data_IF_741145667263
#
_entry.id   IF_741145667263
#
_cell.length_a   1.000
_cell.length_b   1.000
_cell.length_c   1.000
_cell.angle_alpha   90.00
_cell.angle_beta   90.00
_cell.angle_gamma   90.00
#
_symmetry.space_group_name_H-M   'P 1'
#
loop_
_entity.id
_entity.type
_entity.pdbx_description
1 polymer ?
#
# COMPACT_ATOMS: atom_id res chain seq x y z
N UNK A 1 9.65 45.22 11.95
CA UNK A 1 10.75 44.72 12.03
C UNK A 1 10.70 43.45 11.12
N UNK A 2 10.72 43.76 9.67
CA UNK A 2 10.95 42.32 8.88
C UNK A 2 12.05 41.10 9.16
N UNK A 3 11.62 40.09 9.95
CA UNK A 3 11.67 39.08 10.15
C UNK A 3 12.54 38.19 8.57
N UNK A 4 13.85 38.39 8.51
CA UNK A 4 13.97 38.26 6.68
C UNK A 4 13.78 36.88 7.28
N UNK A 5 12.98 35.95 6.32
CA UNK A 5 12.79 34.61 6.56
C UNK A 5 14.21 33.74 6.07
N UNK A 6 14.74 32.80 6.87
CA UNK A 6 16.04 31.99 6.63
C UNK A 6 15.93 31.66 4.90
N UNK A 7 16.64 31.19 3.65
CA UNK A 7 16.00 30.88 2.47
C UNK A 7 16.05 29.25 3.16
N UNK A 8 15.02 28.53 2.59
CA UNK A 8 14.66 27.53 2.72
C UNK A 8 15.67 26.48 1.86
N UNK A 9 16.17 25.34 2.59
CA UNK A 9 17.25 24.94 2.09
C UNK A 9 16.69 23.11 1.81
N UNK A 10 15.77 23.44 0.03
CA UNK A 10 15.42 22.22 -0.18
C UNK A 10 16.15 21.05 -0.11
N UNK A 11 17.08 20.82 -0.11
CA UNK A 11 17.84 19.89 -0.19
C UNK A 11 18.46 19.45 0.86
N UNK A 12 18.21 19.82 2.02
CA UNK A 12 18.45 19.14 3.35
C UNK A 12 16.65 18.88 3.67
N UNK A 13 15.55 19.76 3.27
CA UNK A 13 14.29 19.43 3.64
C UNK A 13 13.81 18.09 2.61
N UNK A 14 14.53 17.91 1.74
CA UNK A 14 14.34 16.50 1.27
C UNK A 14 14.53 15.39 1.46
N UNK A 15 15.58 15.56 2.58
CA UNK A 15 16.77 14.89 2.71
C UNK A 15 15.99 14.42 3.90
N UNK A 16 15.23 15.28 4.31
CA UNK A 16 14.13 14.98 6.19
C UNK A 16 13.16 14.37 5.63
N UNK A 17 12.48 14.68 4.59
CA UNK A 17 11.44 13.91 3.93
C UNK A 17 11.26 12.70 3.63
N UNK A 18 12.56 11.92 3.25
CA UNK A 18 13.12 11.01 2.76
C UNK A 18 13.26 10.12 4.16
N UNK A 19 14.10 10.59 5.06
CA UNK A 19 14.18 9.86 6.56
C UNK A 19 12.86 9.50 7.37
N UNK A 20 11.99 11.00 7.21
CA UNK A 20 10.73 10.52 7.57
C UNK A 20 9.33 9.37 6.97
N UNK A 21 9.95 9.12 5.72
CA UNK A 21 9.51 8.39 4.89
C UNK A 21 9.86 6.87 5.00
N UNK A 22 11.09 6.77 5.10
CA UNK A 22 12.20 5.75 5.21
C UNK A 22 11.69 5.21 6.85
N UNK A 23 11.26 5.86 7.76
CA UNK A 23 10.92 5.44 8.98
C UNK A 23 9.13 5.08 9.19
N UNK A 24 8.62 5.79 8.53
CA UNK A 24 7.01 5.07 8.14
C UNK A 24 6.64 4.23 7.38
N UNK A 25 7.43 3.93 6.49
CA UNK A 25 7.78 2.67 5.89
C UNK A 25 8.21 1.30 6.44
N UNK A 26 9.09 2.15 7.13
CA UNK A 26 9.88 0.80 8.31
C UNK A 26 9.01 0.55 9.37
N UNK A 27 8.13 1.27 10.28
CA UNK A 27 7.09 0.84 10.71
C UNK A 27 5.94 0.04 10.31
N UNK A 28 5.55 0.30 9.29
CA UNK A 28 4.33 -0.20 8.50
C UNK A 28 4.45 -1.55 8.40
N UNK A 29 5.93 -1.68 7.96
CA UNK A 29 6.54 -3.05 6.98
C UNK A 29 6.79 -4.13 8.41
N UNK A 30 7.16 -3.33 9.16
CA UNK A 30 6.55 -4.39 10.70
C UNK A 30 5.81 -5.12 10.97
N UNK A 31 4.63 -4.05 10.90
CA UNK A 31 3.27 -4.10 11.34
C UNK A 31 2.95 -5.29 10.30
N UNK A 32 3.26 -5.17 8.63
CA UNK A 32 2.50 -4.98 8.08
C UNK A 32 1.81 -7.13 8.01
N UNK A 33 2.86 -7.78 7.84
CA UNK A 33 2.41 -9.68 7.99
C UNK A 33 1.79 -10.11 9.73
N UNK A 34 2.69 -8.72 10.52
CA UNK A 34 2.23 -9.55 12.24
C UNK A 34 0.57 -9.25 12.59
N UNK A 35 0.63 -8.28 11.61
CA UNK A 35 -1.05 -7.60 12.28
C UNK A 35 -2.48 -8.69 12.40
N UNK A 36 -2.19 -9.27 10.86
CA UNK A 36 -2.84 -10.62 11.26
C UNK A 36 -3.01 -11.87 12.03
N UNK A 37 -1.54 -12.21 12.10
CA UNK A 37 -1.13 -13.34 13.10
C UNK A 37 -1.57 -13.06 14.80
N UNK A 38 -1.30 -11.73 15.14
CA UNK A 38 -1.64 -10.76 16.65
C UNK A 38 -3.36 -11.10 16.43
N UNK A 39 -3.74 -10.71 15.94
CA UNK A 39 -5.06 -10.64 16.18
C UNK A 39 -6.01 -11.92 15.93
N UNK A 40 -5.41 -12.88 15.19
CA UNK A 40 -5.74 -14.24 15.34
C UNK A 40 -5.08 -14.89 16.87
N UNK A 41 -4.07 -14.43 17.32
CA UNK A 41 -3.43 -14.85 18.52
C UNK A 41 -4.17 -14.51 19.81
N UNK A 42 -5.30 -13.58 19.42
CA UNK A 42 -5.96 -12.63 20.40
C UNK A 42 -7.36 -13.43 20.07
N UNK A 43 -7.61 -14.57 19.32
CA UNK A 43 -8.38 -15.49 19.35
C UNK A 43 -10.04 -14.94 18.12
N UNK A 44 -9.49 -13.85 17.40
CA UNK A 44 -10.58 -13.69 16.46
C UNK A 44 -10.40 -14.73 15.20
N UNK A 45 -11.58 -14.37 14.70
CA UNK A 45 -12.05 -15.67 14.06
C UNK A 45 -11.73 -14.63 12.53
N UNK A 46 -11.69 -15.76 10.94
CA UNK A 46 -11.01 -15.06 9.72
C UNK A 46 -11.93 -14.14 9.16
N UNK A 47 -13.52 -14.63 9.44
CA UNK A 47 -14.19 -13.60 8.78
C UNK A 47 -14.01 -12.21 9.70
N UNK A 48 -13.73 -12.48 11.24
CA UNK A 48 -13.60 -10.70 11.83
C UNK A 48 -12.35 -10.37 11.22
N UNK A 49 -11.28 -11.09 10.71
CA UNK A 49 -10.24 -10.18 10.47
C UNK A 49 -10.52 -9.70 9.04
N UNK A 50 -11.41 -10.37 8.22
CA UNK A 50 -12.20 -9.94 7.21
C UNK A 50 -12.54 -8.63 7.28
N UNK A 51 -13.75 -8.17 7.99
CA UNK A 51 -14.16 -7.06 8.90
C UNK A 51 -12.92 -6.01 9.51
N UNK A 52 -11.86 -6.73 10.22
CA UNK A 52 -10.44 -5.52 10.06
C UNK A 52 -10.06 -5.09 9.11
N UNK A 53 -9.75 -5.62 7.68
CA UNK A 53 -9.76 -5.26 6.31
C UNK A 53 -10.92 -4.39 6.00
N UNK A 54 -11.50 -4.75 5.99
CA UNK A 54 -13.07 -3.84 5.75
C UNK A 54 -13.04 -2.56 6.57
N UNK A 55 -12.67 -2.63 7.53
CA UNK A 55 -12.59 -1.30 8.57
C UNK A 55 -11.22 -0.34 8.10
N UNK A 56 -10.10 -0.73 7.86
CA UNK A 56 -9.36 -0.30 7.63
C UNK A 56 -9.50 0.60 5.70
N UNK A 57 -10.22 -0.23 4.91
CA UNK A 57 -10.36 0.32 3.85
C UNK A 57 -11.24 1.49 3.97
N UNK A 58 -12.28 1.42 4.37
CA UNK A 58 -13.27 2.30 5.08
C UNK A 58 -12.53 3.58 5.58
N UNK A 59 -11.44 3.78 5.83
CA UNK A 59 -10.86 4.81 6.58
C UNK A 59 -10.03 5.55 5.27
N UNK A 60 -9.54 4.32 4.79
CA UNK A 60 -9.01 5.02 3.55
C UNK A 60 -9.93 6.01 2.79
N UNK A 61 -11.02 5.17 1.82
CA UNK A 61 -12.24 5.80 1.09
C UNK A 61 -12.71 6.64 1.49
N UNK A 62 -12.97 7.29 2.96
CA UNK A 62 -13.60 7.98 3.40
C UNK A 62 -13.20 9.47 3.48
N UNK A 63 -11.55 9.07 3.82
CA UNK A 63 -10.97 10.50 4.36
C UNK A 63 -9.55 10.84 3.49
N UNK A 64 -9.56 9.87 1.99
CA UNK A 64 -8.37 10.20 1.38
C UNK A 64 -9.17 11.28 0.42
N UNK A 65 -10.30 11.58 0.26
CA UNK A 65 -10.44 12.65 -1.01
C UNK A 65 -10.50 13.97 -0.17
N UNK A 66 -11.00 14.04 1.35
CA UNK A 66 -11.38 15.48 2.41
C UNK A 66 -9.81 15.76 2.32
N UNK A 67 -8.41 14.78 2.90
CA UNK A 67 -7.23 15.36 2.80
C UNK A 67 -6.77 15.92 2.30
N UNK A 68 -7.17 15.39 0.80
CA UNK A 68 -6.56 16.62 -0.94
C UNK A 68 -6.72 18.14 -0.32
N UNK A 69 -8.48 18.09 0.04
CA UNK A 69 -8.87 20.10 0.36
C UNK A 69 -8.32 20.08 1.67
N UNK A 70 -8.13 19.27 2.55
CA UNK A 70 -7.56 19.94 3.57
C UNK A 70 -6.26 20.26 3.75
N UNK A 71 -5.23 19.69 2.68
CA UNK A 71 -4.04 19.54 2.72
C UNK A 71 -3.20 20.93 1.38
N UNK A 72 -4.55 21.33 1.06
CA UNK A 72 -3.92 22.23 0.28
C UNK A 72 -4.42 23.91 1.14
N UNK A 73 -4.97 23.58 2.19
CA UNK A 73 -5.52 24.68 3.34
C UNK A 73 -4.88 24.70 4.61
N UNK A 74 -4.06 23.38 4.94
CA UNK A 74 -3.66 23.57 6.17
C UNK A 74 -1.56 23.22 6.25
N UNK A 75 -1.03 23.67 6.78
CA UNK A 75 0.27 23.54 7.08
C UNK A 75 0.03 22.13 6.94
N UNK A 76 1.10 21.53 5.72
CA UNK A 76 1.69 20.09 5.49
C UNK A 76 2.13 19.35 6.48
N UNK A 77 3.20 20.14 6.88
CA UNK A 77 4.24 20.05 8.10
C UNK A 77 3.54 19.59 9.31
N UNK A 78 2.69 20.32 9.73
CA UNK A 78 2.05 20.04 10.95
C UNK A 78 1.14 18.73 10.79
N UNK A 79 0.18 18.97 9.62
CA UNK A 79 -0.47 17.66 9.59
C UNK A 79 0.79 15.99 9.31
N UNK A 80 1.75 15.86 8.27
CA UNK A 80 2.85 14.89 9.19
C UNK A 80 3.05 14.57 10.64
N UNK A 81 3.79 15.81 11.26
CA UNK A 81 3.79 15.77 12.67
C UNK A 81 2.54 15.21 13.64
N UNK A 82 1.50 15.74 13.28
CA UNK A 82 0.16 15.04 14.00
C UNK A 82 -0.36 13.79 13.76
N UNK A 83 -0.45 13.10 12.00
CA UNK A 83 -0.35 12.00 11.80
C UNK A 83 0.71 10.96 12.36
N UNK A 84 2.09 11.30 12.87
CA UNK A 84 2.97 10.57 12.60
C UNK A 84 2.76 10.10 14.55
N UNK A 85 2.02 11.70 15.14
CA UNK A 85 1.82 11.34 16.27
C UNK A 85 0.85 10.34 17.18
N UNK A 86 -0.33 10.78 16.42
CA UNK A 86 -1.57 10.02 16.30
C UNK A 86 -1.26 8.64 16.12
N UNK A 87 -0.55 8.04 15.15
CA UNK A 87 -0.50 6.63 14.56
C UNK A 87 0.59 6.12 15.13
N UNK A 88 1.80 6.88 15.98
CA UNK A 88 2.84 6.19 17.17
C UNK A 88 1.73 6.00 18.58
N UNK A 89 1.09 6.77 18.71
CA UNK A 89 -0.03 6.60 19.55
C UNK A 89 -0.93 5.27 19.70
N UNK A 90 -1.66 4.74 18.28
CA UNK A 90 -2.59 3.25 17.56
C UNK A 90 -1.64 2.78 18.04
N UNK A 91 -0.13 2.46 17.64
CA UNK A 91 0.89 1.62 17.60
C UNK A 91 1.00 1.42 19.35
N UNK A 92 1.04 2.21 20.07
CA UNK A 92 1.78 1.54 21.27
C UNK A 92 -0.15 1.43 22.17
N UNK A 93 -1.23 1.68 21.68
CA UNK A 93 -2.41 0.71 22.04
C UNK A 93 -2.81 -0.17 21.58
N UNK A 94 -2.09 -0.73 20.56
CA UNK A 94 -2.61 -2.28 19.34
C UNK A 94 -2.42 -3.49 20.76
N UNK A 95 -1.30 -3.03 21.36
CA UNK A 95 -1.49 -4.33 22.33
C UNK A 95 -2.24 -4.59 23.37
N UNK A 96 -2.74 -3.14 23.68
CA UNK A 96 -4.25 -3.42 24.85
C UNK A 96 -4.86 -3.97 24.04
N UNK A 97 -5.40 -3.98 23.28
CA UNK A 97 -6.64 -3.86 22.44
C UNK A 97 -6.90 -5.73 22.68
N UNK A 98 -8.29 -5.60 22.44
CA UNK A 98 -8.97 -6.90 22.97
C UNK A 98 -10.47 -6.68 22.00
N UNK A 99 -10.28 -7.59 21.46
CA UNK A 99 -12.28 -7.87 20.37
C UNK A 99 -12.02 -7.29 19.17
N UNK A 100 -13.34 -7.54 18.91
CA UNK A 100 -12.98 -6.96 17.23
C UNK A 100 -13.40 -5.49 17.05
N UNK A 101 -14.32 -5.28 18.11
CA UNK A 101 -14.65 -4.01 17.93
C UNK A 101 -13.56 -3.39 18.42
N UNK A 102 -12.70 -2.95 19.00
CA UNK A 102 -11.78 -2.46 19.31
C UNK A 102 -10.80 -2.25 18.13
N UNK A 103 -10.44 -3.59 17.68
CA UNK A 103 -9.55 -3.74 16.35
C UNK A 103 -10.22 -2.99 15.51
N UNK A 104 -11.43 -2.89 15.12
CA UNK A 104 -11.91 -2.29 14.00
C UNK A 104 -12.10 -0.89 13.92
N UNK A 105 -11.77 -0.07 15.22
CA UNK A 105 -11.90 1.35 15.67
C UNK A 105 -10.42 1.24 15.54
N UNK A 106 -9.51 0.60 15.92
CA UNK A 106 -7.95 1.24 15.54
C UNK A 106 -7.82 1.06 14.19
N UNK A 107 -8.10 0.22 13.56
CA UNK A 107 -8.15 -0.26 12.20
C UNK A 107 -8.15 1.21 11.29
N UNK A 108 -9.71 1.79 11.46
CA UNK A 108 -10.47 2.59 10.47
C UNK A 108 -9.69 4.04 11.04
N UNK A 109 -9.26 4.21 12.64
CA UNK A 109 -8.79 5.67 13.19
C UNK A 109 -7.37 5.88 12.38
N UNK A 110 -6.62 4.33 12.15
CA UNK A 110 -4.95 3.83 11.89
C UNK A 110 -5.02 4.68 10.69
N UNK A 111 -5.85 3.96 9.48
CA UNK A 111 -5.75 4.47 8.22
C UNK A 111 -6.50 5.83 7.76
N UNK A 112 -7.58 6.27 8.82
CA UNK A 112 -8.19 7.88 8.63
C UNK A 112 -7.13 8.82 9.03
N UNK A 113 -6.00 8.67 9.36
CA UNK A 113 -4.94 8.99 10.03
C UNK A 113 -3.68 9.16 9.00
N UNK A 114 -3.57 7.98 8.49
CA UNK A 114 -2.96 7.90 7.55
C UNK A 114 -3.32 8.75 5.92
N UNK A 115 -4.23 8.68 5.94
CA UNK A 115 -4.60 9.38 4.42
C UNK A 115 -4.36 10.71 4.71
N UNK A 116 -4.08 11.52 6.10
CA UNK A 116 -3.64 12.90 6.19
C UNK A 116 -2.26 12.76 6.37
N UNK A 117 -1.59 11.41 6.60
CA UNK A 117 0.21 11.78 6.07
C UNK A 117 0.29 11.69 4.76
N UNK A 118 -0.36 10.83 3.92
CA UNK A 118 0.10 10.19 2.45
C UNK A 118 0.08 11.28 1.70
N UNK A 119 -1.28 12.11 1.43
CA UNK A 119 -1.39 13.10 0.83
C UNK A 119 -0.62 14.77 0.75
N UNK A 120 -0.28 14.62 1.88
CA UNK A 120 0.59 16.06 2.44
C UNK A 120 2.05 16.02 1.90
N UNK A 121 2.62 14.70 2.08
CA UNK A 121 3.58 13.98 2.30
C UNK A 121 4.02 13.74 0.47
N UNK A 122 3.26 13.45 -0.76
CA UNK A 122 3.76 13.27 -1.87
C UNK A 122 3.13 14.89 -2.03
N UNK A 123 2.64 16.09 -2.01
CA UNK A 123 2.51 17.35 -2.40
C UNK A 123 3.99 17.83 -1.83
N UNK A 124 4.39 17.79 -1.02
CA UNK A 124 5.98 17.92 -0.22
C UNK A 124 6.87 17.84 -0.85
N UNK A 125 6.83 16.23 -1.06
CA UNK A 125 8.00 15.32 -2.44
C UNK A 125 7.73 16.29 -3.68
N UNK A 126 6.91 16.67 -4.19
CA UNK A 126 6.74 17.15 -5.31
C UNK A 126 7.35 18.57 -5.52
N UNK A 127 7.09 19.38 -4.42
CA UNK A 127 7.53 20.57 -4.31
C UNK A 127 9.41 20.74 -4.06
N UNK A 128 10.01 19.72 -3.21
CA UNK A 128 11.01 19.66 -2.55
C UNK A 128 11.57 19.10 -4.21
N UNK A 129 11.29 18.06 -4.74
CA UNK A 129 12.35 17.82 -6.10
C UNK A 129 12.46 18.80 -6.96
N UNK A 130 14.16 19.03 -7.35
CA UNK A 130 14.67 19.37 -8.43
C UNK A 130 13.95 19.85 -9.93
N UNK A 131 14.05 20.73 -9.92
CA UNK A 131 13.36 21.04 -11.34
C UNK A 131 14.65 19.89 -12.60
N UNK A 132 15.55 20.55 -12.32
CA UNK A 132 17.02 19.74 -13.69
C UNK A 132 17.17 17.99 -12.85
N UNK A 133 16.60 17.42 -13.89
CA UNK A 133 16.76 15.98 -13.85
C UNK A 133 15.48 15.45 -12.46
N UNK A 134 14.58 15.91 -12.47
CA UNK A 134 13.49 15.72 -11.94
C UNK A 134 13.35 14.41 -11.87
N UNK A 135 13.13 13.36 -12.73
CA UNK A 135 12.72 12.02 -13.02
C UNK A 135 14.46 11.37 -12.02
N UNK A 136 15.20 11.15 -11.95
CA UNK A 136 16.50 11.05 -11.42
C UNK A 136 16.31 11.35 -10.23
N UNK A 137 16.08 12.33 -9.44
CA UNK A 137 15.76 12.52 -8.96
C UNK A 137 14.45 12.17 -7.76
N UNK A 138 13.56 12.02 -8.13
CA UNK A 138 12.49 10.97 -7.79
C UNK A 138 12.63 9.26 -7.61
N UNK A 139 13.74 9.08 -8.62
CA UNK A 139 13.93 7.73 -8.51
C UNK A 139 14.72 7.40 -7.66
N UNK A 140 15.71 8.57 -6.87
CA UNK A 140 16.46 8.43 -5.80
C UNK A 140 15.46 8.41 -4.90
N UNK A 141 14.96 9.49 -4.48
CA UNK A 141 14.05 9.46 -3.51
C UNK A 141 12.60 7.82 -3.46
N UNK A 142 12.56 7.79 -4.10
CA UNK A 142 11.70 6.50 -4.17
C UNK A 142 12.45 4.77 -4.16
N UNK A 143 13.87 5.07 -4.26
CA UNK A 143 14.72 4.02 -3.38
C UNK A 143 14.91 3.84 -2.33
N UNK A 144 15.24 5.22 -1.88
CA UNK A 144 15.29 5.52 -0.15
C UNK A 144 14.42 5.26 0.15
N UNK A 145 13.24 5.94 0.37
CA UNK A 145 12.04 5.52 0.89
C UNK A 145 11.36 3.57 0.76
N UNK A 146 12.19 2.93 -0.04
CA UNK A 146 11.25 2.06 -0.48
C UNK A 146 12.60 0.73 0.45
N UNK A 147 13.90 1.30 0.75
CA UNK A 147 14.48 0.66 1.63
C UNK A 147 14.15 0.42 3.03
N UNK A 148 12.99 1.30 3.71
CA UNK A 148 12.98 1.04 4.88
C UNK A 148 11.51 -0.17 5.18
N UNK A 149 11.20 -0.11 3.76
CA UNK A 149 9.63 -1.17 4.07
C UNK A 149 10.36 -2.63 3.71
N UNK A 150 11.71 -2.45 3.01
CA UNK A 150 11.93 -3.70 2.57
C UNK A 150 12.31 -5.26 3.48
N UNK A 151 13.35 -4.39 4.29
CA UNK A 151 13.71 -5.61 5.08
C UNK A 151 12.71 -5.71 6.78
N UNK A 152 11.90 -4.30 6.69
CA UNK A 152 11.38 -4.26 8.11
C UNK A 152 10.26 -5.47 8.52
N UNK A 153 9.68 -6.57 7.80
CA UNK A 153 8.63 -7.77 7.62
C UNK A 153 9.69 -8.93 8.40
N UNK A 154 11.06 -9.29 7.57
CA UNK A 154 11.47 -10.11 8.48
C UNK A 154 12.50 -9.71 9.89
N UNK A 155 12.25 -8.09 10.19
CA UNK A 155 12.18 -7.85 11.55
C UNK A 155 10.54 -7.88 12.55
N UNK A 156 9.97 -7.54 11.80
CA UNK A 156 8.88 -7.98 12.87
C UNK A 156 8.51 -9.27 12.92
N UNK A 157 8.57 -10.42 12.05
CA UNK A 157 8.99 -11.79 12.05
C UNK A 157 9.67 -11.93 13.31
N UNK A 158 10.72 -11.62 13.11
CA UNK A 158 11.42 -12.38 13.89
C UNK A 158 11.63 -12.09 15.25
N UNK A 159 11.37 -10.50 15.69
CA UNK A 159 10.71 -9.78 17.04
C UNK A 159 9.45 -10.43 17.50
N UNK A 160 8.74 -10.72 16.77
CA UNK A 160 7.56 -11.49 17.05
C UNK A 160 7.71 -13.23 17.88
N UNK A 161 8.50 -13.89 17.06
CA UNK A 161 8.66 -15.18 17.16
C UNK A 161 9.51 -15.46 18.65
N UNK A 162 10.29 -14.20 18.69
CA UNK A 162 11.36 -14.33 19.96
C UNK A 162 10.70 -13.62 21.25
N UNK A 163 9.83 -12.48 20.66
CA UNK A 163 9.73 -11.72 22.03
C UNK A 163 8.02 -11.41 22.31
N UNK A 164 7.89 -12.04 21.57
CA UNK A 164 5.71 -12.35 21.22
C UNK A 164 5.72 -11.00 20.66
N UNK A 165 4.67 -10.91 20.48
CA UNK A 165 3.74 -9.92 19.26
C UNK A 165 3.66 -8.55 19.47
N UNK A 166 3.55 -7.85 20.74
CA UNK A 166 3.54 -6.40 21.40
C UNK A 166 4.54 -6.02 21.07
N UNK A 167 5.92 -6.71 21.16
CA UNK A 167 7.14 -5.61 20.76
C UNK A 167 7.05 -5.05 19.48
N UNK A 168 6.86 -5.86 18.47
CA UNK A 168 6.87 -4.85 17.02
C UNK A 168 5.91 -4.04 17.16
N UNK A 169 4.85 -3.24 17.64
CA UNK A 169 3.83 -2.37 18.04
C UNK A 169 4.73 -1.59 19.11
N UNK A 170 5.33 -2.12 19.90
CA UNK A 170 6.18 -0.82 21.00
C UNK A 170 7.42 -0.26 19.76
N UNK A 171 7.95 -1.17 19.25
CA UNK A 171 9.32 -0.40 18.16
C UNK A 171 8.68 0.21 17.03
N UNK A 172 7.76 -0.40 16.58
CA UNK A 172 6.96 0.79 15.33
C UNK A 172 6.79 2.57 16.12
N UNK A 173 6.07 1.89 17.65
CA UNK A 173 5.73 3.47 18.19
C UNK A 173 7.38 4.53 18.59
N UNK A 174 8.31 3.28 19.12
CA UNK A 174 9.01 4.14 19.16
C UNK A 174 10.30 4.96 18.29
N UNK A 175 10.12 4.25 16.89
CA UNK A 175 10.82 4.77 15.60
C UNK A 175 10.05 6.16 15.43
N UNK A 176 8.78 5.59 15.61
CA UNK A 176 7.73 7.05 15.18
C UNK A 176 7.85 8.28 16.07
N UNK A 177 8.26 8.20 17.17
CA UNK A 177 8.82 9.38 17.74
C UNK A 177 10.20 9.86 17.11
N UNK A 178 11.10 9.35 16.77
CA UNK A 178 12.22 9.89 16.05
C UNK A 178 11.25 10.44 14.43
N UNK A 179 10.75 10.01 13.81
CA UNK A 179 9.88 10.52 12.54
C UNK A 179 9.54 11.59 12.63
N UNK A 180 8.94 11.90 14.33
CA UNK A 180 7.88 13.57 14.22
C UNK A 180 8.88 14.32 14.52
N UNK A 181 10.48 13.76 14.95
CA UNK A 181 11.32 14.63 15.25
C UNK A 181 11.94 15.49 14.14
N UNK A 182 12.09 14.56 12.93
CA UNK A 182 12.25 14.34 11.24
C UNK A 182 12.02 15.18 10.75
N UNK A 183 10.29 15.12 11.45
CA UNK A 183 9.58 16.55 10.39
C UNK A 183 9.46 17.76 10.80
N UNK A 184 10.08 18.22 12.42
CA UNK A 184 10.59 19.36 12.46
C UNK A 184 11.52 20.35 12.00
N UNK A 185 12.75 19.15 11.52
CA UNK A 185 13.36 19.51 10.90
C UNK A 185 13.39 20.06 9.19
N UNK A 186 12.22 19.36 8.93
CA UNK A 186 11.75 19.85 7.66
C UNK A 186 11.24 21.62 7.55
N UNK A 187 12.32 22.06 6.66
CA UNK A 187 12.21 23.90 6.85
C UNK A 187 11.05 23.85 4.85
N UNK A 188 10.15 24.61 4.68
CA UNK A 188 8.88 24.40 3.89
C UNK A 188 8.57 26.30 4.04
N UNK A 189 8.58 26.04 3.12
CA UNK A 189 7.74 27.47 2.59
C UNK A 189 5.92 27.33 2.56
N UNK A 190 5.07 27.83 3.40
CA UNK A 190 3.51 27.73 2.93
C UNK A 190 3.53 28.50 1.57
N UNK A 191 2.66 27.58 0.28
CA UNK A 191 2.44 28.33 -0.65
C UNK A 191 1.55 29.44 -0.52
N UNK A 192 1.19 30.67 -1.16
CA UNK A 192 0.14 31.41 -0.91
C UNK A 192 -0.93 30.60 -1.46
N UNK A 193 -2.01 30.68 -1.21
CA UNK A 193 -3.03 30.08 -1.13
C UNK A 193 -4.00 30.41 -2.46
N UNK A 194 -3.53 30.03 -3.32
CA UNK A 194 -3.86 30.46 -4.93
C UNK A 194 -5.18 28.96 -5.28
N UNK A 195 -5.32 28.01 -4.73
CA UNK A 195 -6.34 26.94 -5.56
C UNK A 195 -7.81 27.48 -5.11
N UNK A 196 -7.76 28.12 -6.12
CA UNK A 196 -9.64 28.52 -6.49
C UNK A 196 -9.78 26.76 -7.43
N UNK A 197 -9.42 25.80 -7.13
CA UNK A 197 -10.24 24.84 -7.90
C UNK A 197 -11.20 24.45 -7.25
N UNK A 198 -12.10 24.43 -8.46
CA UNK A 198 -13.62 23.75 -8.22
C UNK A 198 -13.26 22.03 -7.61
N UNK A 199 -13.11 22.00 -6.21
CA UNK A 199 -12.60 20.44 -6.14
C UNK A 199 -13.37 19.07 -6.41
N UNK A 200 -14.49 19.71 -6.78
CA UNK A 200 -15.00 18.15 -7.38
C UNK A 200 -15.92 18.90 -9.02
N UNK A 201 -15.43 19.41 -9.66
CA UNK A 201 -15.57 19.41 -10.75
C UNK A 201 -15.79 17.84 -11.97
N UNK A 202 -17.00 18.82 -12.73
CA UNK A 202 -17.98 17.41 -13.79
C UNK A 202 -16.99 15.53 -13.74
N UNK A 203 -17.74 15.39 -12.81
CA UNK A 203 -17.27 13.74 -12.36
C UNK A 203 -17.19 13.10 -13.95
N UNK A 204 -18.31 13.76 -14.76
CA UNK A 204 -19.36 12.80 -15.87
C UNK A 204 -18.39 13.07 -17.31
N UNK A 205 -17.05 14.42 -16.92
CA UNK A 205 -16.39 14.28 -18.39
C UNK A 205 -14.90 13.80 -18.55
N UNK A 206 -14.93 13.21 -16.63
CA UNK A 206 -13.56 12.26 -16.51
C UNK A 206 -14.09 10.96 -16.74
N UNK A 207 -15.17 10.74 -16.37
CA UNK A 207 -15.27 8.73 -16.35
C UNK A 207 -15.30 8.84 -17.93
N UNK A 208 -14.44 8.09 -18.37
CA UNK A 208 -14.91 8.21 -19.75
C UNK A 208 -14.25 6.46 -19.70
N UNK A 209 -14.87 5.98 -21.12
CA UNK A 209 -14.92 4.49 -21.04
C UNK A 209 -13.93 3.63 -20.86
N UNK A 210 -12.57 4.49 -21.54
CA UNK A 210 -11.41 4.14 -21.02
C UNK A 210 -10.75 3.74 -19.62
N UNK A 211 -11.13 5.07 -18.82
CA UNK A 211 -10.65 5.31 -17.48
C UNK A 211 -11.48 4.39 -16.75
N UNK A 212 -12.86 4.19 -16.54
CA UNK A 212 -13.47 3.19 -16.52
C UNK A 212 -13.37 1.64 -16.58
N UNK A 213 -12.53 1.28 -17.63
CA UNK A 213 -12.29 -0.08 -17.78
C UNK A 213 -11.05 -0.43 -17.13
N UNK A 214 -10.09 0.50 -16.85
CA UNK A 214 -9.08 0.66 -16.16
C UNK A 214 -9.06 0.56 -14.72
N UNK A 215 -9.93 1.20 -14.47
CA UNK A 215 -10.50 1.27 -12.97
C UNK A 215 -11.45 0.06 -12.63
N UNK A 216 -11.89 -0.73 -13.23
CA UNK A 216 -12.35 -2.18 -12.80
C UNK A 216 -11.47 -3.19 -13.25
N UNK A 217 -10.29 -3.19 -13.95
CA UNK A 217 -9.32 -4.01 -13.83
C UNK A 217 -8.12 -3.76 -12.65
N UNK A 218 -7.97 -2.50 -12.08
CA UNK A 218 -7.63 -2.14 -10.57
C UNK A 218 -8.55 -2.93 -9.80
N UNK A 219 -9.44 -2.03 -9.06
CA UNK A 219 -10.91 -2.62 -8.41
C UNK A 219 -10.71 -3.82 -8.25
N UNK A 220 -10.68 -4.55 -9.41
CA UNK A 220 -11.01 -6.17 -9.15
C UNK A 220 -9.19 -7.10 -8.74
N UNK A 221 -8.13 -6.29 -9.12
CA UNK A 221 -6.61 -6.53 -8.63
C UNK A 221 -6.47 -6.61 -7.03
N UNK A 222 -7.28 -5.74 -6.23
CA UNK A 222 -7.25 -5.26 -5.44
C UNK A 222 -8.04 -6.27 -4.01
N UNK A 223 -8.99 -7.21 -4.85
CA UNK A 223 -9.18 -8.46 -4.39
C UNK A 223 -7.99 -9.42 -3.69
N UNK A 224 -7.03 -9.56 -4.72
CA UNK A 224 -5.83 -10.21 -4.44
C UNK A 224 -4.90 -9.01 -3.30
N UNK A 225 -5.12 -8.21 -3.40
CA UNK A 225 -4.25 -7.39 -2.27
C UNK A 225 -5.02 -7.17 -0.69
N UNK A 226 -5.81 -7.51 -1.04
CA UNK A 226 -6.99 -8.07 0.63
C UNK A 226 -6.39 -9.19 1.25
N UNK A 227 -6.01 -10.02 0.20
CA UNK A 227 -5.90 -11.36 0.33
C UNK A 227 -4.81 -11.58 1.24
N UNK A 228 -3.41 -10.86 0.58
CA UNK A 228 -2.05 -10.77 0.69
C UNK A 228 -2.00 -9.82 1.79
N UNK A 229 -2.49 -9.14 2.40
CA UNK A 229 -2.29 -8.67 3.86
C UNK A 229 -2.74 -9.14 4.46
N UNK A 230 -4.09 -9.98 4.68
CA UNK A 230 -4.97 -10.05 6.01
C UNK A 230 -4.76 -11.46 6.04
N UNK A 231 -4.79 -12.74 4.99
CA UNK A 231 -5.27 -13.98 4.92
C UNK A 231 -4.41 -14.71 4.64
N UNK A 232 -3.24 -14.15 3.85
CA UNK A 232 -1.99 -14.80 3.86
C UNK A 232 -0.96 -15.52 4.86
N UNK A 233 -0.49 -14.34 5.20
CA UNK A 233 0.02 -14.76 7.06
C UNK A 233 -0.70 -15.92 7.86
N UNK A 234 -1.90 -15.41 7.92
CA UNK A 234 -2.28 -16.93 8.69
C UNK A 234 -3.00 -18.17 7.66
N UNK A 235 -2.69 -18.16 6.81
CA UNK A 235 -2.63 -19.29 5.84
C UNK A 235 -1.23 -20.14 5.80
N UNK A 236 -0.17 -19.18 5.87
CA UNK A 236 1.21 -19.61 5.86
C UNK A 236 1.72 -20.21 6.91
N UNK A 237 0.67 -19.50 8.01
CA UNK A 237 1.02 -20.39 9.80
C UNK A 237 0.84 -21.30 10.28
N UNK A 238 -0.66 -21.57 9.81
CA UNK A 238 -1.77 -22.44 10.23
C UNK A 238 -2.13 -23.41 9.22
N UNK A 239 -1.36 -23.24 7.91
CA UNK A 239 -1.43 -24.37 7.46
C UNK A 239 -0.42 -25.35 7.43
N UNK A 240 -0.85 -26.73 7.67
CA UNK A 240 -0.68 -28.20 7.83
C UNK A 240 0.65 -28.21 6.67
N UNK A 241 0.70 -27.36 5.71
CA UNK A 241 1.58 -27.87 4.60
C UNK A 241 2.79 -26.40 4.63
N UNK A 242 2.89 -25.49 5.50
CA UNK A 242 4.14 -24.80 5.62
C UNK A 242 4.04 -24.76 6.92
N UNK A 243 3.11 -24.38 8.34
CA UNK A 243 3.65 -24.44 9.69
C UNK A 243 4.59 -23.18 9.92
N UNK A 244 4.22 -22.30 8.85
CA UNK A 244 5.46 -21.51 8.99
C UNK A 244 5.86 -20.68 9.98
N UNK A 245 6.70 -20.39 10.31
CA UNK A 245 6.98 -19.51 11.69
C UNK A 245 6.82 -17.84 11.68
N UNK A 246 6.97 -16.99 12.04
CA UNK A 246 6.62 -15.50 12.05
C UNK A 246 7.81 -14.73 11.59
N UNK A 247 9.11 -15.19 11.58
CA UNK A 247 10.40 -15.05 10.85
C UNK A 247 10.45 -15.30 9.46
N UNK A 248 9.69 -16.56 9.28
CA UNK A 248 9.66 -17.29 7.85
C UNK A 248 8.96 -16.76 6.82
N UNK A 249 7.33 -16.01 7.82
CA UNK A 249 6.86 -15.29 6.89
C UNK A 249 7.29 -13.94 7.06
N UNK A 250 7.66 -13.23 7.54
CA UNK A 250 8.31 -11.93 7.77
C UNK A 250 9.53 -12.23 6.58
N UNK A 251 10.66 -13.06 6.10
CA UNK A 251 11.62 -13.61 5.37
C UNK A 251 10.43 -13.36 3.89
N UNK A 252 10.07 -13.97 3.90
CA UNK A 252 8.52 -13.88 2.65
C UNK A 252 8.25 -12.54 2.17
N UNK A 253 7.77 -12.11 3.04
CA UNK A 253 7.42 -10.41 2.45
C UNK A 253 8.55 -9.57 2.14
N UNK A 254 9.59 -9.81 2.93
CA UNK A 254 11.00 -9.23 2.61
C UNK A 254 10.73 -9.43 1.30
N UNK A 255 11.05 -10.82 0.92
CA UNK A 255 11.51 -11.43 -0.42
C UNK A 255 10.54 -10.98 -1.62
N UNK A 256 9.03 -10.67 -1.29
CA UNK A 256 8.16 -9.97 -1.93
C UNK A 256 8.62 -8.83 -2.40
N UNK A 257 8.98 -8.50 -1.27
CA UNK A 257 8.95 -6.50 -1.48
C UNK A 257 10.31 -6.11 -1.94
N UNK A 258 11.33 -6.78 -1.92
CA UNK A 258 12.48 -6.84 -2.45
C UNK A 258 12.19 -7.41 -4.23
N UNK A 259 11.70 -8.27 -4.90
CA UNK A 259 11.60 -8.84 -5.70
C UNK A 259 11.09 -7.53 -6.62
N UNK A 260 9.32 -6.95 -5.65
CA UNK A 260 9.20 -5.70 -6.62
C UNK A 260 9.93 -4.46 -6.68
N UNK A 261 10.57 -4.70 -5.77
CA UNK A 261 11.50 -3.37 -5.57
C UNK A 261 12.25 -3.26 -7.35
N UNK A 262 13.45 -4.40 -7.01
CA UNK A 262 13.32 -5.27 -8.49
C UNK A 262 13.17 -4.73 -9.99
N UNK A 263 11.70 -5.31 -9.66
CA UNK A 263 11.19 -5.50 -10.72
C UNK A 263 10.78 -4.43 -11.28
N UNK A 264 10.53 -3.18 -10.89
CA UNK A 264 10.04 -1.87 -11.21
C UNK A 264 10.88 -1.50 -11.70
N UNK A 265 12.10 -1.29 -11.86
CA UNK A 265 13.36 -1.01 -12.35
C UNK A 265 13.62 -1.62 -14.29
N UNK A 266 12.98 -2.88 -14.16
CA UNK A 266 13.43 -4.02 -15.54
C UNK A 266 11.91 -3.54 -16.47
N UNK A 267 10.71 -3.52 -15.25
CA UNK A 267 9.34 -3.61 -15.82
C UNK A 267 9.66 -2.47 -16.86
N UNK A 268 9.86 -0.88 -16.63
CA UNK A 268 9.59 0.44 -17.44
C UNK A 268 10.07 0.03 -18.65
N UNK A 269 11.31 -0.57 -19.42
CA UNK A 269 11.81 -1.23 -20.70
C UNK A 269 10.93 -1.94 -20.67
N UNK A 270 10.56 -3.24 -20.00
CA UNK A 270 9.62 -4.23 -20.55
C UNK A 270 8.27 -4.11 -21.09
N UNK A 271 7.94 -3.16 -20.11
CA UNK A 271 6.21 -2.57 -20.63
C UNK A 271 6.49 -1.65 -21.75
N UNK A 272 7.16 -1.07 -22.60
CA UNK A 272 7.77 -0.36 -23.55
C UNK A 272 7.73 -1.21 -25.04
N UNK A 273 8.62 -2.34 -24.92
CA UNK A 273 9.02 -3.56 -25.72
C UNK A 273 7.38 -4.52 -26.01
N UNK A 274 6.75 -4.87 -25.05
CA UNK A 274 5.46 -5.80 -24.59
C UNK A 274 4.04 -5.69 -24.97
N UNK A 275 4.26 -4.21 -24.61
CA UNK A 275 2.71 -3.08 -24.44
C UNK A 275 2.25 -3.35 -23.06
N UNK A 276 1.72 -2.58 -22.29
CA UNK A 276 0.96 -2.58 -21.06
C UNK A 276 -0.04 -3.60 -20.87
N UNK A 277 -0.80 -3.91 -21.91
CA UNK A 277 -1.83 -5.11 -21.70
C UNK A 277 -1.49 -6.49 -21.60
N UNK A 278 0.14 -7.04 -22.53
CA UNK A 278 0.40 -7.93 -22.69
C UNK A 278 0.87 -8.20 -20.91
N UNK A 279 1.81 -7.29 -20.09
CA UNK A 279 1.79 -7.02 -18.87
C UNK A 279 0.88 -7.15 -17.84
N UNK A 280 -0.33 -6.28 -18.01
CA UNK A 280 -1.33 -6.53 -16.90
C UNK A 280 -1.47 -8.02 -17.24
N UNK A 281 -2.18 -8.53 -18.05
CA UNK A 281 -2.51 -10.07 -18.23
C UNK A 281 -1.40 -10.77 -17.48
N UNK A 282 -0.19 -10.92 -17.91
CA UNK A 282 0.74 -12.00 -17.51
C UNK A 282 0.99 -11.51 -15.82
N UNK A 283 0.74 -10.50 -15.44
CA UNK A 283 0.86 -10.29 -14.23
C UNK A 283 -0.21 -11.18 -13.02
N UNK A 284 -1.49 -10.59 -13.66
CA UNK A 284 -2.87 -11.35 -12.76
C UNK A 284 -2.66 -12.40 -13.09
N UNK A 285 -2.19 -13.41 -14.30
CA UNK A 285 -2.22 -14.96 -14.23
C UNK A 285 -0.46 -15.52 -13.73
N UNK A 286 0.39 -14.70 -13.43
CA UNK A 286 1.07 -14.91 -12.29
C UNK A 286 1.05 -14.95 -10.90
N UNK A 287 0.24 -13.83 -10.37
CA UNK A 287 -0.59 -14.27 -9.17
C UNK A 287 -1.38 -15.53 -8.84
N UNK A 288 -2.09 -15.56 -9.85
CA UNK A 288 -3.44 -16.83 -9.92
C UNK A 288 -2.28 -18.34 -10.04
N UNK A 289 -1.39 -18.30 -10.42
CA UNK A 289 -0.31 -19.37 -10.82
C UNK A 289 0.32 -19.40 -9.27
N UNK A 290 0.71 -18.19 -8.71
CA UNK A 290 1.43 -18.65 -7.63
C UNK A 290 0.59 -19.11 -6.49
N UNK A 291 -0.39 -18.56 -6.50
CA UNK A 291 -1.42 -18.99 -5.20
C UNK A 291 -2.17 -20.65 -5.42
N UNK A 292 -1.65 -21.04 -6.61
CA UNK A 292 -2.28 -22.42 -7.07
C UNK A 292 -1.04 -23.48 -6.48
N UNK A 293 0.29 -22.54 -7.08
CA UNK A 293 1.15 -23.21 -6.13
C UNK A 293 1.49 -23.13 -4.69
N UNK A 294 1.42 -22.25 -4.27
CA UNK A 294 1.15 -22.26 -2.96
C UNK A 294 -0.08 -23.38 -2.15
N UNK A 295 -1.15 -23.91 -2.69
CA UNK A 295 -1.84 -24.42 -2.58
C UNK A 295 -1.64 -25.74 -2.40
N UNK A 296 -0.69 -26.20 -3.36
CA UNK A 296 -0.75 -27.85 -3.55
C UNK A 296 0.70 -28.23 -3.66
N UNK A 297 1.71 -27.30 -3.28
CA UNK A 297 3.29 -27.88 -2.77
C UNK A 297 3.38 -27.24 -1.52
N UNK A 298 4.54 -27.77 -1.06
CA UNK A 298 5.45 -28.18 0.38
C UNK A 298 6.38 -27.47 0.09
N UNK A 299 7.47 -26.32 1.38
CA UNK A 299 8.54 -26.34 1.61
C UNK A 299 8.73 -24.96 1.80
N UNK A 300 9.75 -24.88 2.29
CA UNK A 300 10.09 -23.11 2.74
C UNK A 300 10.58 -22.56 1.34
N UNK A 301 11.59 -23.35 0.70
CA UNK A 301 12.18 -22.75 -0.48
C UNK A 301 11.59 -22.21 -1.49
N UNK A 302 9.84 -23.07 -1.97
CA UNK A 302 9.32 -22.75 -2.86
C UNK A 302 8.30 -22.18 -2.22
N UNK A 303 7.84 -21.47 -1.08
CA UNK A 303 6.79 -20.43 -0.72
C UNK A 303 7.91 -19.13 -0.49
N UNK A 304 9.19 -19.16 -0.06
CA UNK A 304 9.95 -17.71 -0.60
C UNK A 304 10.41 -17.92 -2.10
N UNK A 305 10.46 -18.61 -2.88
CA UNK A 305 10.15 -18.45 -4.89
C UNK A 305 9.09 -17.93 -5.07
N UNK A 306 7.31 -18.28 -4.50
CA UNK A 306 6.58 -17.68 -4.55
C UNK A 306 6.85 -16.49 -4.35
N UNK A 307 6.91 -16.22 -3.04
CA UNK A 307 6.93 -14.59 -2.60
C UNK A 307 7.74 -14.02 -3.65
N UNK A 308 8.37 -14.13 -4.40
CA UNK A 308 10.04 -13.34 -5.09
C UNK A 308 8.96 -13.68 -6.22
N UNK A 309 8.15 -14.47 -7.00
CA UNK A 309 7.01 -14.45 -7.93
C UNK A 309 6.17 -13.41 -7.99
N UNK A 310 5.28 -13.42 -6.78
CA UNK A 310 4.46 -12.66 -6.10
C UNK A 310 4.91 -11.05 -6.27
N UNK A 311 6.19 -10.43 -5.58
CA UNK A 311 6.55 -9.44 -5.94
C UNK A 311 6.77 -9.41 -7.45
N UNK A 312 7.09 -9.54 -8.23
CA UNK A 312 7.23 -9.53 -9.85
C UNK A 312 6.00 -9.04 -10.12
N UNK A 313 5.38 -10.09 -9.77
CA UNK A 313 3.59 -10.04 -10.52
C UNK A 313 3.19 -8.66 -10.16
N UNK A 314 3.58 -8.11 -8.85
CA UNK A 314 2.58 -6.97 -7.91
C UNK A 314 3.27 -5.71 -8.56
N UNK A 315 4.78 -5.96 -9.23
CA UNK A 315 5.72 -5.08 -9.72
C UNK A 315 5.06 -4.45 -11.21
N UNK A 316 4.92 -5.71 -11.75
CA UNK A 316 4.17 -5.62 -13.25
C UNK A 316 2.51 -5.12 -13.43
N UNK A 317 2.15 -5.29 -12.51
CA UNK A 317 0.79 -5.05 -12.33
C UNK A 317 0.23 -3.56 -12.34
N UNK A 318 1.22 -3.34 -11.27
CA UNK A 318 1.11 -1.62 -10.34
C UNK A 318 2.07 -0.78 -11.73
N UNK A 319 3.20 -1.01 -12.37
CA UNK A 319 3.75 -0.27 -13.60
C UNK A 319 2.96 -0.49 -14.88
N UNK A 320 2.36 -1.74 -14.99
CA UNK A 320 1.62 -1.31 -16.48
C UNK A 320 0.01 -0.70 -16.36
N UNK A 321 -0.37 -1.19 -15.06
CA UNK A 321 -1.79 -0.51 -14.98
C UNK A 321 -1.42 0.59 -14.95
N UNK A 322 -0.83 1.53 -14.47
CA UNK A 322 0.08 2.96 -14.30
C UNK A 322 0.33 3.54 -15.47
N UNK A 323 1.06 3.35 -16.06
CA UNK A 323 1.37 3.59 -17.54
C UNK A 323 0.40 3.26 -18.38
N UNK A 324 -0.85 2.62 -18.49
CA UNK A 324 -2.00 2.40 -19.42
C UNK A 324 -2.90 3.44 -18.86
N UNK A 325 -3.05 3.79 -17.60
CA UNK A 325 -3.84 4.91 -16.87
C UNK A 325 -3.42 6.31 -17.63
N UNK A 326 -2.05 6.77 -17.51
CA UNK A 326 -1.34 7.52 -17.69
C UNK A 326 -1.74 8.03 -19.67
N UNK A 327 -1.73 7.03 -19.91
CA UNK A 327 -2.19 7.14 -21.93
C UNK A 327 -3.27 7.31 -22.43
N UNK A 328 -4.24 7.07 -21.22
CA UNK A 328 -5.54 7.45 -21.92
C UNK A 328 -6.02 8.75 -20.79
N UNK A 329 -5.40 8.70 -19.84
CA UNK A 329 -5.88 10.30 -18.96
C UNK A 329 -5.76 11.84 -19.69
N UNK A 330 -6.68 12.44 -19.79
CA UNK A 330 -6.36 13.73 -19.80
C UNK A 330 -5.15 14.39 -18.63
N UNK A 331 -4.18 15.46 -19.43
CA UNK A 331 -3.56 16.36 -18.49
C UNK A 331 -3.99 16.82 -17.67
N UNK A 332 -5.04 17.58 -18.11
CA UNK A 332 -5.33 18.79 -17.61
C UNK A 332 -6.53 18.53 -16.14
N UNK A 333 -6.90 16.68 -16.32
CA UNK A 333 -7.67 16.70 -14.35
C UNK A 333 -6.78 15.20 -14.44
N UNK A 334 -5.44 15.65 -14.51
CA UNK A 334 -4.59 13.74 -13.80
C UNK A 334 -4.80 13.96 -12.28
N UNK A 335 -5.17 14.87 -11.91
CA UNK A 335 -4.86 14.47 -10.47
C UNK A 335 -6.40 14.25 -9.95
N UNK A 336 -7.46 14.54 -9.97
CA UNK A 336 -8.66 14.02 -10.13
C UNK A 336 -8.55 12.46 -10.85
N UNK A 337 -8.63 12.35 -11.86
CA UNK A 337 -8.20 10.70 -12.05
C UNK A 337 -7.41 9.94 -11.27
N UNK A 338 -6.13 10.23 -10.79
CA UNK A 338 -5.14 9.55 -10.36
C UNK A 338 -6.19 9.37 -8.54
N UNK A 339 -6.74 10.34 -8.08
CA UNK A 339 -7.44 10.08 -6.76
C UNK A 339 -8.99 9.16 -7.18
N UNK A 340 -9.49 9.36 -8.12
CA UNK A 340 -10.54 8.08 -8.20
C UNK A 340 -9.91 6.71 -8.37
N UNK A 341 -8.56 6.83 -9.27
CA UNK A 341 -7.70 5.41 -9.66
C UNK A 341 -8.00 4.96 -7.77
N UNK A 342 -7.51 5.18 -7.07
CA UNK A 342 -6.99 4.84 -6.09
C UNK A 342 -8.33 4.66 -5.25
N UNK A 343 -9.58 5.45 -5.34
CA UNK A 343 -11.04 5.31 -4.80
C UNK A 343 -11.53 3.61 -5.11
N UNK A 344 -10.93 3.48 -6.76
CA UNK A 344 -11.28 1.76 -7.26
C UNK A 344 -10.48 1.09 -6.59
N UNK A 345 -9.27 1.28 -6.15
CA UNK A 345 -8.60 0.08 -4.79
C UNK A 345 -9.03 0.35 -3.89
N UNK A 346 -9.68 1.33 -3.04
CA UNK A 346 -10.52 1.26 -2.04
C UNK A 346 -11.85 0.45 -2.16
N UNK A 347 -12.63 0.55 -2.99
CA UNK A 347 -13.82 -0.01 -3.25
C UNK A 347 -13.34 -1.80 -3.36
N UNK A 348 -12.56 -2.07 -4.05
CA UNK A 348 -12.06 -3.59 -4.52
C UNK A 348 -11.87 -3.89 -3.39
N UNK A 349 -10.92 -3.38 -2.42
CA UNK A 349 -10.71 -4.10 -0.70
C UNK A 349 -11.62 -3.98 0.17
N UNK A 350 -12.99 -3.14 -0.65
CA UNK A 350 -14.17 -3.02 0.97
C UNK A 350 -15.09 -4.19 0.86
N UNK A 351 -14.39 -4.90 -1.01
CA UNK A 351 -15.67 -6.14 -1.28
C UNK A 351 -14.92 -7.15 -0.99
N UNK A 352 -13.67 -7.27 -1.55
CA UNK A 352 -12.75 -8.37 -1.38
C UNK A 352 -12.82 -9.15 0.73
N UNK A 353 -12.10 -8.12 1.15
CA UNK A 353 -11.44 -8.67 2.59
C UNK A 353 -12.54 -9.25 3.55
N UNK A 354 -14.10 -8.75 3.21
CA UNK A 354 -14.81 -9.26 3.91
C UNK A 354 -15.23 -11.01 3.25
N UNK A 355 -15.77 -10.60 2.30
CA UNK A 355 -15.61 -11.58 1.74
C UNK A 355 -14.86 -13.29 1.90
N UNK A 356 -13.40 -12.83 1.15
CA UNK A 356 -12.63 -13.85 1.61
C UNK A 356 -12.51 -14.05 2.85
N UNK A 357 -12.71 -13.64 4.02
CA UNK A 357 -13.00 -13.88 5.35
C UNK A 357 -14.11 -14.71 5.62
N UNK A 358 -14.67 -14.37 4.90
CA UNK A 358 -16.41 -15.26 4.96
C UNK A 358 -15.97 -16.84 4.22
N UNK A 359 -15.53 -16.75 3.31
CA UNK A 359 -15.17 -17.90 2.68
C UNK A 359 -14.45 -18.56 3.54
N UNK A 360 -12.99 -18.26 3.62
CA UNK A 360 -11.93 -18.71 4.38
C UNK A 360 -12.98 -19.68 6.10
N UNK A 361 -13.01 -18.60 6.43
CA UNK A 361 -14.09 -19.15 7.98
C UNK A 361 -14.82 -20.39 7.12
N UNK A 362 -15.45 -20.43 6.70
CA UNK A 362 -17.08 -21.04 6.53
C UNK A 362 -16.56 -22.36 5.57
N UNK A 363 -15.52 -22.26 4.51
CA UNK A 363 -15.06 -23.53 3.27
C UNK A 363 -13.85 -23.78 3.36
N UNK A 364 -12.84 -23.14 4.86
CA UNK A 364 -11.56 -23.36 4.44
C UNK A 364 -10.88 -22.59 3.70
N UNK A 365 -9.61 -22.40 3.99
CA UNK A 365 -8.66 -21.62 3.46
C UNK A 365 -8.32 -21.96 1.39
N UNK A 366 -8.68 -22.91 1.95
CA UNK A 366 -8.77 -23.70 0.12
C UNK A 366 -10.04 -23.17 -0.77
N UNK A 367 -11.34 -22.59 -0.25
CA UNK A 367 -12.00 -21.50 -0.52
C UNK A 367 -11.91 -20.29 -1.26
N UNK A 368 -11.26 -19.77 -0.28
CA UNK A 368 -10.51 -18.36 -0.04
C UNK A 368 -9.75 -17.32 -1.21
N UNK A 369 -9.04 -18.91 -1.22
CA UNK A 369 -7.47 -18.88 -2.37
C UNK A 369 -8.09 -18.94 -3.62
N UNK A 370 -8.95 -20.03 -4.04
CA UNK A 370 -9.82 -20.10 -5.27
C UNK A 370 -10.53 -18.70 -5.50
N UNK A 371 -11.62 -18.59 -4.70
CA UNK A 371 -12.03 -16.99 -4.83
C UNK A 371 -11.36 -16.30 -5.43
N UNK A 372 -9.67 -15.73 -5.32
CA UNK A 372 -8.96 -15.22 -5.21
C UNK A 372 -8.04 -15.37 -6.94
N UNK A 373 -8.14 -16.90 -7.36
CA UNK A 373 -7.50 -17.33 -8.15
C UNK A 373 -8.65 -17.12 -9.36
N UNK A 374 -9.35 -17.48 -9.07
CA UNK A 374 -10.64 -17.17 -9.79
C UNK A 374 -11.10 -15.25 -10.57
N UNK A 375 -11.21 -14.75 -9.47
CA UNK A 375 -10.99 -13.21 -9.70
C UNK A 375 -9.61 -12.67 -10.28
N UNK A 376 -9.01 -13.25 -10.42
CA UNK A 376 -7.48 -12.76 -11.28
C UNK A 376 -7.46 -13.43 -12.61
N UNK A 377 -7.69 -14.70 -12.67
CA UNK A 377 -8.08 -15.03 -13.82
C UNK A 377 -9.46 -14.47 -14.91
N UNK A 378 -10.20 -14.22 -14.10
CA UNK A 378 -11.33 -13.38 -14.63
C UNK A 378 -11.58 -11.96 -15.24
N UNK A 379 -10.11 -11.30 -13.71
CA UNK A 379 -10.24 -10.39 -14.67
C UNK A 379 -8.69 -9.97 -15.25
N UNK A 380 -8.03 -11.18 -15.85
CA UNK A 380 -6.83 -11.55 -17.25
C UNK A 380 -7.64 -11.48 -18.15
N UNK A 381 -8.90 -12.20 -18.52
CA UNK A 381 -10.11 -12.37 -19.21
C UNK A 381 -10.30 -11.45 -19.54
N UNK A 382 -11.46 -10.69 -18.57
CA UNK A 382 -11.49 -9.11 -18.86
C UNK A 382 -10.67 -8.18 -18.88
N UNK A 383 -9.72 -8.04 -19.00
CA UNK A 383 -8.35 -7.25 -19.46
C UNK A 383 -8.17 -7.31 -20.78
N UNK A 384 -8.29 -8.65 -21.54
CA UNK A 384 -8.13 -9.04 -22.83
C UNK A 384 -9.24 -7.85 -24.03
N UNK A 385 -10.15 -7.21 -23.03
CA UNK A 385 -11.42 -6.81 -23.91
C UNK A 385 -11.50 -5.45 -23.54
N UNK A 386 -11.23 -4.83 -21.95
CA UNK A 386 -11.08 -3.96 -21.29
C UNK A 386 -9.96 -2.68 -21.61
N UNK A 387 -8.61 -3.55 -21.80
CA UNK A 387 -7.67 -2.67 -22.15
C UNK A 387 -7.17 -2.53 -23.69
N UNK A 388 -7.13 -1.27 -24.11
CA UNK A 388 -6.98 -1.52 -25.47
C UNK A 388 -5.35 -1.55 -25.46
N UNK A 389 -4.67 -2.05 -27.02
CA UNK A 389 -3.60 -2.23 -27.46
C UNK A 389 -2.68 -0.57 -27.60
N UNK A 390 -1.39 -0.43 -26.67
CA UNK A 390 -0.96 0.90 -26.90
C UNK A 390 -0.83 1.20 -28.26
N UNK A 391 -1.04 2.20 -28.76
CA UNK A 391 -0.73 2.82 -30.09
C UNK A 391 0.99 3.14 -30.27
N UNK A 392 1.36 1.76 -31.18
CA UNK A 392 2.57 2.03 -32.07
C UNK A 392 3.10 2.81 -32.02
#
# INVERSE_FOLDING_TARGET
MMVMAKPVNKQRSLFMLMIVQLITNFRGGIISPILSLFVRSQGLSLAQIGLLGTASMLGWFIWEPFMGVIADRWNKRWMLAGSLLLTTILYGVYPMATGLWFFMVLEFLKTSIMSAYSIPVKALAAELLPSKDRGKAYGRYMTVISLGGMISPLIGGYVSEVFGYDLPFYIAAAVGLIGILAVFSIQYEEPETTSTGNGFGDLRSVLTGPILRIFSVRGLFFFNVGFVHNFLPVFLNESNIYSASESQIGAFFTIFRLAGAAGRSILGDLCDRLGNKKLIIASLLGWAVSYGVLMYTGGIYLMYFVGMLQGLSSAAADTSMMLHLISVMSKDRSGLIMGLYSEAENIGGLIATPTVGYLYQSMGAGAGMWFVIIALALNAVYSVWAIEEDPS
#
